data_IF_315399749176
#
_entry.id   IF_315399749176
#
_cell.length_a   1.000
_cell.length_b   1.000
_cell.length_c   1.000
_cell.angle_alpha   90.00
_cell.angle_beta   90.00
_cell.angle_gamma   90.00
#
_symmetry.space_group_name_H-M   'P 1'
#
loop_
_entity.id
_entity.type
_entity.pdbx_description
1 polymer ?
#
# COMPACT_ATOMS: atom_id res chain seq x y z
N UNK A 1 -23.71 -33.27 5.71
CA UNK A 1 -22.12 -32.11 5.37
C UNK A 1 -23.24 -31.02 5.13
N UNK A 2 -22.46 -29.98 5.15
CA UNK A 2 -22.90 -28.25 4.85
C UNK A 2 -22.56 -28.27 3.52
N UNK A 3 -23.55 -27.58 2.96
CA UNK A 3 -23.80 -27.06 1.84
C UNK A 3 -22.26 -26.09 1.43
N UNK A 4 -21.92 -26.10 0.55
CA UNK A 4 -20.53 -25.46 -0.36
C UNK A 4 -20.92 -23.77 -0.16
N UNK A 5 -22.27 -23.59 0.03
CA UNK A 5 -22.94 -22.21 0.02
C UNK A 5 -22.83 -22.10 1.54
N UNK A 6 -22.90 -23.09 2.71
CA UNK A 6 -23.00 -22.60 4.02
C UNK A 6 -21.29 -22.58 4.32
N UNK A 7 -20.73 -23.51 3.94
CA UNK A 7 -18.48 -23.51 4.35
C UNK A 7 -18.31 -22.20 3.59
N UNK A 8 -19.02 -21.49 2.15
CA UNK A 8 -18.17 -20.12 1.83
C UNK A 8 -18.70 -18.86 2.81
N UNK A 9 -19.80 -19.22 3.48
CA UNK A 9 -20.74 -18.10 4.40
C UNK A 9 -19.77 -18.36 5.75
N UNK A 10 -19.76 -19.13 6.30
CA UNK A 10 -19.05 -19.68 7.76
C UNK A 10 -17.19 -19.07 7.38
N UNK A 11 -16.92 -19.67 6.19
CA UNK A 11 -15.53 -18.98 6.23
C UNK A 11 -15.08 -17.81 5.77
N UNK A 12 -16.07 -17.05 4.98
CA UNK A 12 -16.39 -15.19 4.54
C UNK A 12 -16.63 -14.49 5.76
N UNK A 13 -17.54 -15.22 7.20
CA UNK A 13 -17.60 -14.36 8.21
C UNK A 13 -16.46 -14.41 8.81
N UNK A 14 -15.06 -15.82 9.12
CA UNK A 14 -14.39 -16.16 10.00
C UNK A 14 -13.09 -14.99 8.99
N UNK A 15 -13.17 -15.02 8.05
CA UNK A 15 -11.84 -14.29 7.59
C UNK A 15 -11.66 -12.87 7.69
N UNK A 16 -13.07 -12.33 7.24
CA UNK A 16 -13.51 -10.99 7.31
C UNK A 16 -13.47 -10.43 9.19
N UNK A 17 -13.75 -11.42 9.99
CA UNK A 17 -13.80 -11.27 11.59
C UNK A 17 -12.48 -10.90 11.67
N UNK A 18 -11.02 -11.92 11.47
CA UNK A 18 -9.87 -11.71 11.79
C UNK A 18 -9.40 -10.59 11.49
N UNK A 19 -9.71 -10.60 10.15
CA UNK A 19 -9.35 -8.84 9.24
C UNK A 19 -9.67 -7.76 10.05
N UNK A 20 -10.70 -7.93 10.95
CA UNK A 20 -11.44 -6.26 11.74
C UNK A 20 -10.91 -6.18 12.64
N UNK A 21 -10.42 -7.81 13.58
CA UNK A 21 -9.63 -7.92 14.76
C UNK A 21 -8.58 -7.87 14.92
N UNK A 22 -7.36 -7.71 13.87
CA UNK A 22 -6.26 -7.58 13.50
C UNK A 22 -5.77 -6.00 14.25
N UNK A 23 -4.65 -6.88 14.87
CA UNK A 23 -3.76 -5.68 15.69
C UNK A 23 -2.52 -4.89 15.43
N UNK A 24 -2.54 -4.21 14.40
CA UNK A 24 -0.79 -3.88 13.70
C UNK A 24 -0.50 -2.55 14.82
N UNK A 25 0.47 -2.86 14.85
CA UNK A 25 1.17 -1.91 15.90
C UNK A 25 2.87 -1.84 15.38
N UNK A 26 3.03 -0.81 14.98
CA UNK A 26 4.84 -0.18 14.58
C UNK A 26 5.39 -0.71 15.98
N UNK A 27 6.56 -1.35 15.57
CA UNK A 27 7.47 -1.77 16.69
C UNK A 27 8.83 -1.89 16.27
N UNK A 28 9.35 -1.52 15.22
CA UNK A 28 10.19 -1.53 15.08
C UNK A 28 10.62 -0.26 13.37
N UNK A 29 12.03 -0.25 13.34
CA UNK A 29 12.66 0.57 11.99
C UNK A 29 14.01 -0.62 12.00
N UNK A 30 14.10 -1.06 10.49
CA UNK A 30 15.54 -1.46 10.54
C UNK A 30 15.52 -1.40 8.61
N UNK A 31 16.65 -1.93 8.35
CA UNK A 31 16.98 -2.03 6.88
C UNK A 31 16.72 -3.65 6.16
N UNK A 32 16.17 -3.38 4.73
CA UNK A 32 15.25 -4.56 3.84
C UNK A 32 16.32 -5.83 3.95
N UNK A 33 17.66 -5.51 4.34
CA UNK A 33 18.76 -6.58 4.46
C UNK A 33 18.55 -7.18 5.75
N UNK A 34 18.40 -6.63 7.22
CA UNK A 34 17.63 -6.94 8.17
C UNK A 34 16.71 -7.61 8.63
N UNK A 35 15.70 -7.08 7.91
CA UNK A 35 14.05 -7.51 8.03
C UNK A 35 13.50 -8.57 7.20
N UNK A 36 13.99 -8.60 5.87
CA UNK A 36 13.15 -9.25 4.93
C UNK A 36 14.85 -10.61 4.51
N UNK A 37 15.87 -10.50 5.30
CA UNK A 37 16.82 -11.24 4.79
C UNK A 37 17.22 -11.24 3.60
N UNK A 38 17.19 -9.65 2.95
CA UNK A 38 17.26 -9.83 1.49
C UNK A 38 19.07 -9.86 1.15
N UNK A 39 19.48 -10.31 0.73
CA UNK A 39 20.97 -10.69 -0.09
C UNK A 39 21.20 -10.22 -1.78
N UNK A 40 22.47 -9.65 -1.58
CA UNK A 40 22.65 -9.63 -3.98
C UNK A 40 22.06 -8.63 -3.62
N UNK A 41 21.87 -8.49 -5.23
CA UNK A 41 21.27 -7.88 -6.41
C UNK A 41 19.96 -7.84 -6.48
N UNK A 42 19.07 -8.18 -5.46
CA UNK A 42 17.65 -8.57 -5.73
C UNK A 42 16.92 -7.09 -5.45
N UNK A 43 16.40 -6.69 -5.90
CA UNK A 43 14.83 -5.67 -5.65
C UNK A 43 13.06 -6.47 -5.49
N UNK A 44 12.92 -5.75 -4.29
CA UNK A 44 11.26 -6.26 -4.30
C UNK A 44 10.71 -5.20 -5.62
N UNK A 45 9.42 -5.09 -5.69
CA UNK A 45 8.43 -4.17 -6.31
C UNK A 45 7.17 -4.60 -6.19
N UNK A 46 6.36 -3.22 -6.28
CA UNK A 46 4.59 -3.53 -5.76
C UNK A 46 4.50 -4.58 -7.09
N UNK A 47 2.82 -5.42 -6.80
CA UNK A 47 2.26 -5.81 -7.07
C UNK A 47 3.41 -7.43 -7.88
N UNK A 48 2.04 -8.28 -8.93
CA UNK A 48 2.17 -9.31 -9.26
C UNK A 48 3.66 -9.32 -9.86
N UNK A 49 4.30 -10.99 -10.23
CA UNK A 49 5.78 -11.08 -10.52
C UNK A 49 5.44 -10.20 -12.21
N UNK A 50 6.89 -10.09 -12.94
CA UNK A 50 7.31 -9.53 -13.72
C UNK A 50 9.01 -9.22 -14.12
N UNK A 51 9.03 -9.33 -15.14
CA UNK A 51 10.32 -9.47 -15.70
C UNK A 51 10.81 -8.21 -16.04
N UNK A 52 11.94 -7.84 -16.47
CA UNK A 52 12.78 -6.22 -16.83
C UNK A 52 12.06 -6.06 -18.10
N UNK A 53 11.77 -6.79 -18.91
CA UNK A 53 10.99 -6.54 -20.62
C UNK A 53 9.80 -5.84 -20.25
N UNK A 54 8.95 -6.53 -19.71
CA UNK A 54 7.68 -6.08 -19.09
C UNK A 54 7.43 -4.76 -17.89
N UNK A 55 8.42 -4.54 -17.61
CA UNK A 55 8.55 -3.11 -16.34
C UNK A 55 8.10 -2.07 -17.11
N UNK A 56 7.34 -1.50 -16.38
CA UNK A 56 6.76 -0.48 -16.61
C UNK A 56 7.73 1.09 -16.44
N UNK A 57 7.66 1.91 -17.17
CA UNK A 57 8.42 2.82 -16.99
C UNK A 57 8.80 3.92 -15.98
N UNK A 58 7.91 3.80 -15.07
CA UNK A 58 8.03 4.02 -13.62
C UNK A 58 8.46 2.75 -12.59
N UNK A 59 8.62 1.92 -12.84
CA UNK A 59 8.91 0.44 -12.66
C UNK A 59 10.92 0.59 -13.17
N UNK A 60 10.71 0.82 -14.04
CA UNK A 60 12.10 0.33 -14.82
C UNK A 60 13.16 1.87 -13.77
N UNK A 61 12.20 2.98 -14.26
CA UNK A 61 13.24 4.13 -13.16
C UNK A 61 13.24 4.11 -12.17
N UNK A 62 12.78 2.93 -11.07
CA UNK A 62 12.89 3.33 -10.08
C UNK A 62 13.79 1.94 -9.26
N UNK A 63 14.16 0.70 -10.49
CA UNK A 63 14.89 -0.21 -10.71
C UNK A 63 16.04 0.45 -10.74
N UNK A 64 16.56 1.49 -11.94
CA UNK A 64 17.51 1.98 -12.06
C UNK A 64 17.98 2.71 -10.59
N UNK A 65 17.04 4.10 -10.22
CA UNK A 65 17.11 4.66 -9.06
C UNK A 65 17.80 4.08 -7.77
N UNK A 66 17.00 2.66 -7.32
CA UNK A 66 17.51 1.57 -6.52
C UNK A 66 19.39 1.54 -6.76
N UNK A 67 19.32 0.68 -7.85
CA UNK A 67 20.47 0.41 -8.07
C UNK A 67 21.82 1.17 -8.34
N UNK A 68 21.38 3.00 -8.32
CA UNK A 68 22.21 3.72 -8.16
C UNK A 68 22.72 3.99 -6.43
N UNK A 69 21.49 3.76 -5.66
CA UNK A 69 21.59 3.98 -4.54
C UNK A 69 22.38 2.86 -3.58
N UNK A 70 21.98 1.74 -4.08
CA UNK A 70 22.91 1.02 -3.64
C UNK A 70 23.93 0.29 -3.92
N UNK A 71 24.29 1.45 -4.57
CA UNK A 71 26.21 1.51 -6.02
C UNK A 71 26.11 0.23 -6.16
N UNK A 72 25.72 -0.02 -7.15
CA UNK A 72 25.54 -1.38 -8.04
C UNK A 72 25.95 -0.55 -9.43
N UNK A 73 25.59 0.19 -9.21
CA UNK A 73 26.46 1.03 -11.23
C UNK A 73 26.36 2.52 -10.51
N UNK A 74 27.39 2.57 -11.76
CA UNK A 74 27.87 3.90 -10.99
C UNK A 74 26.88 4.91 -12.41
N UNK A 75 25.85 4.77 -13.58
CA UNK A 75 25.41 5.72 -14.30
C UNK A 75 24.04 4.35 -14.64
N UNK A 76 22.83 5.48 -14.70
CA UNK A 76 22.02 5.11 -15.10
C UNK A 76 21.46 4.09 -16.28
N UNK A 77 22.59 4.53 -17.37
CA UNK A 77 23.24 3.27 -18.37
C UNK A 77 23.25 2.12 -18.24
N UNK A 78 24.26 1.89 -17.01
CA UNK A 78 24.96 0.70 -16.48
C UNK A 78 23.15 0.11 -15.76
N UNK A 79 23.19 0.56 -14.88
CA UNK A 79 22.00 -0.11 -13.94
C UNK A 79 20.99 -0.79 -15.08
N UNK A 80 20.53 -0.02 -15.84
CA UNK A 80 19.88 -0.73 -17.22
C UNK A 80 20.42 -1.73 -18.04
N UNK A 81 21.35 -1.63 -18.21
CA UNK A 81 22.13 -3.28 -19.25
C UNK A 81 22.00 -4.03 -17.96
N UNK A 82 22.44 -3.64 -16.67
CA UNK A 82 22.63 -4.99 -15.70
C UNK A 82 21.07 -5.54 -15.36
N UNK A 83 19.78 -4.87 -15.55
CA UNK A 83 19.08 -5.42 -15.60
C UNK A 83 18.04 -6.40 -16.74
N UNK A 84 19.26 -5.55 -17.86
CA UNK A 84 18.67 -6.20 -19.18
C UNK A 84 19.05 -7.65 -18.81
N UNK A 85 20.59 -7.49 -18.34
CA UNK A 85 21.46 -8.50 -18.78
C UNK A 85 20.73 -9.94 -17.46
N UNK A 86 19.94 -9.17 -16.94
CA UNK A 86 19.16 -10.24 -15.26
C UNK A 86 20.45 -10.34 -14.53
N UNK A 87 21.33 -9.34 -14.20
CA UNK A 87 21.91 -9.21 -12.81
C UNK A 87 21.47 -8.72 -12.05
N UNK A 88 19.93 -7.88 -12.22
CA UNK A 88 18.75 -7.39 -10.64
C UNK A 88 17.63 -8.54 -10.94
N UNK A 89 18.01 -9.21 -9.95
CA UNK A 89 16.29 -9.66 -9.38
C UNK A 89 15.45 -8.77 -8.80
N UNK A 90 14.63 -9.70 -9.52
CA UNK A 90 13.20 -8.66 -9.57
C UNK A 90 12.11 -9.79 -8.32
N UNK A 91 11.53 -9.27 -7.43
CA UNK A 91 10.31 -9.80 -6.30
C UNK A 91 9.63 -9.01 -5.94
N UNK A 92 8.38 -9.72 -5.68
CA UNK A 92 7.22 -9.20 -5.19
C UNK A 92 7.15 -9.08 -3.85
N UNK A 93 7.07 -7.58 -3.70
CA UNK A 93 6.86 -7.20 -1.83
C UNK A 93 5.70 -7.94 -1.04
N UNK A 94 4.84 -8.45 -1.64
CA UNK A 94 4.22 -9.13 -1.18
C UNK A 94 4.37 -11.02 -1.09
N UNK A 95 5.11 -11.49 -1.55
CA UNK A 95 5.80 -12.84 -1.10
C UNK A 95 6.72 -12.47 0.32
N UNK A 96 6.73 -11.36 0.39
CA UNK A 96 7.95 -11.02 1.50
C UNK A 96 7.19 -10.23 2.62
N UNK A 97 6.24 -10.44 2.35
CA UNK A 97 5.03 -9.52 3.73
C UNK A 97 5.03 -7.70 3.95
N UNK A 98 5.84 -7.77 2.57
CA UNK A 98 5.96 -5.99 2.58
C UNK A 98 4.63 -5.45 1.50
N UNK A 99 5.15 -4.30 1.58
CA UNK A 99 4.23 -3.42 0.98
C UNK A 99 4.88 -2.25 0.18
N UNK A 100 4.79 -1.44 -0.91
CA UNK A 100 5.48 -0.76 -1.21
C UNK A 100 4.25 0.31 -2.30
N UNK A 101 4.66 1.80 -2.28
CA UNK A 101 3.68 2.41 -2.79
C UNK A 101 4.20 2.79 -4.00
N UNK A 102 3.73 3.10 -5.54
CA UNK A 102 3.75 3.26 -6.61
C UNK A 102 4.69 2.19 -7.34
N UNK A 103 5.72 2.28 -7.91
CA UNK A 103 6.72 1.18 -7.84
C UNK A 103 6.97 0.49 -7.01
N UNK A 104 6.91 0.76 -5.92
CA UNK A 104 7.29 -0.03 -4.62
C UNK A 104 8.30 -0.78 -4.28
N UNK A 105 9.67 0.02 -4.97
CA UNK A 105 10.50 -0.46 -5.15
C UNK A 105 11.42 -0.76 -3.49
N UNK A 106 11.99 -1.78 -3.23
CA UNK A 106 12.83 -1.83 -2.00
C UNK A 106 13.93 -2.21 -2.48
N UNK A 107 15.07 -2.05 -1.98
CA UNK A 107 16.20 -2.19 -1.70
C UNK A 107 17.17 -2.69 -0.20
N UNK A 108 18.06 -3.62 -0.62
CA UNK A 108 18.87 -4.38 0.66
C UNK A 108 18.66 -3.08 1.91
N UNK A 109 19.78 -2.30 1.70
CA UNK A 109 19.80 -0.75 2.21
C UNK A 109 18.71 0.05 2.91
N UNK A 110 17.61 -0.01 1.78
CA UNK A 110 16.62 0.46 2.11
C UNK A 110 15.81 1.01 3.56
N UNK A 111 15.52 1.55 4.19
CA UNK A 111 14.83 1.38 5.40
C UNK A 111 13.43 0.92 5.19
N UNK A 112 13.18 0.59 6.41
CA UNK A 112 11.23 -0.40 6.42
C UNK A 112 10.73 0.25 8.14
N UNK A 113 9.53 0.67 7.83
CA UNK A 113 9.08 -0.09 8.73
C UNK A 113 8.55 -1.18 9.34
N UNK A 114 8.40 -1.52 10.78
CA UNK A 114 8.50 -2.95 10.37
C UNK A 114 7.00 -3.07 11.94
N UNK A 115 6.14 -3.58 11.58
CA UNK A 115 4.75 -3.98 12.38
C UNK A 115 4.50 -4.81 12.76
N UNK A 116 4.49 -5.42 13.90
CA UNK A 116 3.51 -6.76 14.09
C UNK A 116 1.72 -6.79 15.08
N UNK A 117 1.22 -7.60 13.77
CA UNK A 117 -0.27 -8.15 14.46
C UNK A 117 -0.20 -8.86 15.61
N UNK A 118 -0.33 -7.97 16.61
CA UNK A 118 -0.10 -8.27 17.91
C UNK A 118 -1.42 -9.44 18.36
N UNK A 119 -2.68 -9.81 17.76
CA UNK A 119 -3.27 -10.82 17.41
C UNK A 119 -3.32 -12.29 17.06
N UNK A 120 -2.37 -11.78 15.95
CA UNK A 120 -2.74 -13.22 15.21
C UNK A 120 -0.87 -13.43 14.60
N UNK A 121 -0.03 -12.57 15.13
CA UNK A 121 1.67 -13.11 15.09
C UNK A 121 2.63 -12.37 13.84
N UNK A 122 1.32 -11.36 13.30
CA UNK A 122 2.39 -11.26 11.94
C UNK A 122 3.05 -10.26 11.66
N UNK A 123 3.93 -10.32 11.38
CA UNK A 123 5.08 -9.20 10.83
C UNK A 123 4.79 -8.54 9.01
N UNK A 124 5.14 -7.69 9.35
CA UNK A 124 4.43 -6.94 8.19
C UNK A 124 5.57 -5.47 7.91
N UNK A 125 5.90 -5.00 6.33
CA UNK A 125 6.89 -4.25 6.34
C UNK A 125 6.37 -2.95 5.50
N UNK A 126 6.79 -1.96 5.27
CA UNK A 126 6.88 -1.06 4.16
C UNK A 126 8.01 -0.19 4.22
N UNK A 127 8.38 0.36 2.90
CA UNK A 127 9.46 1.45 2.95
C UNK A 127 8.89 2.81 3.23
N UNK A 128 9.89 3.65 3.20
CA UNK A 128 9.82 5.33 4.10
C UNK A 128 8.87 6.13 2.74
N UNK A 129 8.25 7.11 3.31
CA UNK A 129 7.41 7.77 2.03
C UNK A 129 8.87 8.69 1.97
N UNK A 130 9.18 9.12 0.72
CA UNK A 130 10.37 10.02 0.52
C UNK A 130 9.71 11.89 0.15
N UNK A 131 8.52 11.50 0.52
CA UNK A 131 8.06 13.33 0.12
C UNK A 131 6.94 13.70 -0.85
N UNK A 132 7.36 14.59 -1.81
CA UNK A 132 6.06 15.42 -2.66
C UNK A 132 7.55 15.83 -3.63
N UNK A 133 6.87 15.67 -5.02
CA UNK A 133 7.60 15.74 -6.24
C UNK A 133 8.38 14.71 -6.73
N UNK A 134 9.78 14.91 -7.32
CA UNK A 134 10.46 13.84 -7.80
C UNK A 134 10.71 12.90 -6.49
N UNK A 135 10.16 11.64 -6.99
CA UNK A 135 10.69 10.51 -6.04
C UNK A 135 10.88 9.73 -6.68
N UNK A 136 11.70 8.44 -6.09
CA UNK A 136 12.08 6.85 -6.68
C UNK A 136 10.58 6.19 -6.70
N UNK A 137 9.55 6.19 -5.61
CA UNK A 137 8.40 5.55 -6.07
C UNK A 137 7.72 5.72 -7.11
N UNK A 138 8.12 6.77 -7.78
CA UNK A 138 7.01 7.33 -9.42
C UNK A 138 8.41 7.26 -10.64
N UNK A 139 9.19 6.44 -9.82
CA UNK A 139 10.19 6.56 -10.89
C UNK A 139 11.53 7.42 -11.62
N UNK A 140 11.59 8.14 -10.70
CA UNK A 140 12.58 9.28 -10.45
C UNK A 140 13.92 8.84 -9.93
N UNK A 141 15.29 9.39 -10.80
CA UNK A 141 16.01 8.90 -10.08
C UNK A 141 17.59 9.81 -10.30
N UNK A 142 16.66 10.85 -10.16
CA UNK A 142 17.94 12.45 -10.44
C UNK A 142 18.47 12.36 -8.83
N UNK A 143 20.26 12.71 -8.83
CA UNK A 143 20.89 13.11 -7.73
C UNK A 143 20.31 13.56 -6.52
N UNK A 144 19.38 14.09 -6.72
CA UNK A 144 18.28 14.76 -5.47
C UNK A 144 17.34 13.79 -5.36
N UNK A 145 16.84 12.94 -5.80
CA UNK A 145 15.80 11.82 -5.28
C UNK A 145 16.99 10.72 -4.57
N UNK A 146 18.02 10.78 -5.03
CA UNK A 146 19.43 9.51 -4.06
C UNK A 146 19.84 10.06 -3.09
N UNK A 147 20.22 11.27 -3.62
CA UNK A 147 20.62 12.35 -1.76
C UNK A 147 19.54 12.27 -1.07
N UNK A 148 18.64 12.10 -1.35
CA UNK A 148 16.91 12.61 -0.34
C UNK A 148 17.31 10.99 0.23
N UNK A 149 17.03 9.88 -0.28
CA UNK A 149 16.78 8.24 -0.32
C UNK A 149 18.33 8.18 0.51
N UNK A 150 19.72 8.39 0.49
CA UNK A 150 20.88 9.00 1.64
C UNK A 150 20.36 9.62 2.89
N UNK A 151 19.44 10.41 2.59
CA UNK A 151 19.74 11.12 4.02
C UNK A 151 18.68 10.54 5.03
N UNK A 152 17.68 9.72 4.23
CA UNK A 152 16.23 8.86 4.64
C UNK A 152 17.00 7.95 5.43
N UNK A 153 18.07 7.65 4.78
CA UNK A 153 18.50 6.83 5.84
C UNK A 153 19.41 6.24 6.93
N UNK A 154 20.28 8.38 6.62
CA UNK A 154 21.47 8.48 7.77
C UNK A 154 20.49 9.00 8.80
N UNK A 155 19.40 10.23 9.00
CA UNK A 155 18.74 10.94 9.64
C UNK A 155 17.36 10.64 9.80
N UNK A 156 16.92 10.37 8.86
CA UNK A 156 15.20 9.73 8.98
C UNK A 156 15.21 8.65 10.24
N UNK A 157 15.62 7.54 9.54
CA UNK A 157 15.37 6.22 9.94
C UNK A 157 16.31 6.21 11.16
N UNK A 158 17.53 6.50 11.58
CA UNK A 158 17.75 6.35 12.90
C UNK A 158 16.80 7.35 14.26
N UNK A 159 16.45 8.47 13.66
CA UNK A 159 14.79 8.84 14.21
C UNK A 159 13.75 8.34 14.99
N UNK A 160 13.67 7.47 13.48
CA UNK A 160 12.13 6.95 13.79
C UNK A 160 12.67 5.57 14.84
N UNK A 161 13.67 5.17 14.19
CA UNK A 161 14.25 3.97 15.40
C UNK A 161 13.99 4.10 16.89
N UNK A 162 14.98 5.26 17.29
CA UNK A 162 14.94 5.27 18.48
C UNK A 162 13.65 5.99 18.90
N UNK A 163 12.91 6.70 18.34
CA UNK A 163 11.57 7.28 18.45
C UNK A 163 10.96 5.97 18.80
N UNK A 164 10.69 4.78 18.06
CA UNK A 164 9.73 3.67 18.55
C UNK A 164 10.13 3.11 19.66
N UNK A 165 11.60 2.71 19.80
CA UNK A 165 11.98 1.78 20.72
C UNK A 165 11.88 2.65 22.43
N UNK A 166 12.04 3.98 22.51
CA UNK A 166 11.37 4.60 23.70
C UNK A 166 9.83 4.88 23.65
N UNK A 167 8.89 5.13 22.87
CA UNK A 167 7.74 4.37 22.60
C UNK A 167 7.25 2.92 23.36
N UNK A 168 8.25 2.11 22.83
CA UNK A 168 8.22 0.60 23.52
C UNK A 168 8.50 0.53 25.08
N UNK A 169 9.63 0.75 24.99
CA UNK A 169 10.21 1.14 26.60
C UNK A 169 9.03 1.69 27.47
N UNK A 170 8.32 2.76 26.97
CA UNK A 170 7.17 3.86 27.82
C UNK A 170 5.98 2.69 28.09
N UNK A 171 5.39 1.95 27.12
CA UNK A 171 4.52 1.66 26.51
C UNK A 171 4.52 0.17 26.74
N UNK A 172 5.17 -0.48 26.64
CA UNK A 172 5.79 -2.35 26.87
C UNK A 172 5.19 -2.84 25.53
N UNK A 173 4.73 -1.65 24.33
CA UNK A 173 4.02 -2.15 23.23
C UNK A 173 4.76 -1.57 22.05
N UNK A 174 4.31 -0.49 21.83
CA UNK A 174 4.52 0.19 20.31
C UNK A 174 3.40 1.14 19.93
N UNK A 175 3.36 1.69 18.79
CA UNK A 175 2.35 2.23 18.52
C UNK A 175 1.07 1.70 17.73
N UNK A 176 0.06 1.89 18.46
CA UNK A 176 -1.04 1.52 17.84
C UNK A 176 -2.05 2.01 16.38
N UNK A 177 -1.75 1.43 15.12
CA UNK A 177 -2.35 2.18 14.25
C UNK A 177 -3.42 2.23 13.87
N UNK A 178 -4.39 0.75 13.83
CA UNK A 178 -5.80 0.69 13.72
C UNK A 178 -6.63 2.09 14.24
N UNK A 179 -6.62 2.20 15.98
CA UNK A 179 -7.32 3.08 16.29
C UNK A 179 -6.81 4.74 15.81
N UNK A 180 -5.60 4.70 15.36
CA UNK A 180 -5.19 5.99 14.36
C UNK A 180 -5.78 6.38 13.00
N UNK A 181 -6.07 5.32 12.63
CA UNK A 181 -6.99 5.22 11.36
C UNK A 181 -8.36 5.63 11.34
N UNK A 182 -8.77 4.69 12.49
CA UNK A 182 -10.22 4.78 12.82
C UNK A 182 -10.47 6.11 12.95
N UNK A 183 -9.70 7.11 13.78
CA UNK A 183 -9.67 8.33 14.01
C UNK A 183 -9.61 9.12 12.80
N UNK A 184 -8.70 9.02 12.08
CA UNK A 184 -8.56 9.50 10.96
C UNK A 184 -9.44 9.79 10.14
N UNK A 185 -10.20 8.85 9.59
CA UNK A 185 -11.38 8.43 9.09
C UNK A 185 -12.73 9.41 9.38
N UNK A 186 -12.68 9.58 10.89
CA UNK A 186 -13.75 10.68 11.15
C UNK A 186 -13.29 12.12 11.29
N UNK A 187 -11.82 12.90 10.85
CA UNK A 187 -11.04 13.51 10.85
C UNK A 187 -11.34 14.02 9.08
N UNK A 188 -11.66 13.60 8.29
CA UNK A 188 -11.43 14.37 6.71
C UNK A 188 -10.69 13.38 5.81
N UNK A 189 -9.89 12.01 6.70
CA UNK A 189 -9.10 11.15 5.73
C UNK A 189 -9.63 9.93 5.23
N UNK A 190 -8.86 9.63 4.28
CA UNK A 190 -9.36 7.95 4.03
C UNK A 190 -8.04 6.94 4.10
N UNK A 191 -7.14 7.77 3.98
CA UNK A 191 -5.70 7.46 4.75
C UNK A 191 -4.98 6.21 3.61
N UNK A 192 -5.53 6.90 2.13
CA UNK A 192 -5.02 6.26 1.17
C UNK A 192 -4.09 7.47 0.40
N UNK A 193 -4.47 8.41 -0.12
CA UNK A 193 -4.69 10.01 -0.68
C UNK A 193 -4.79 10.90 -0.32
N UNK A 194 -5.66 11.40 0.82
CA UNK A 194 -5.57 11.74 1.90
C UNK A 194 -5.16 11.51 3.08
N UNK A 195 -4.27 12.07 3.66
CA UNK A 195 -3.29 11.70 4.55
C UNK A 195 -3.42 12.88 5.40
N UNK A 196 -3.75 14.10 5.71
CA UNK A 196 -3.24 14.81 6.53
C UNK A 196 -3.68 15.22 7.91
N UNK A 197 -4.60 14.17 8.44
CA UNK A 197 -5.14 14.18 9.82
C UNK A 197 -4.38 12.54 9.95
N UNK A 198 -4.42 11.18 9.29
CA UNK A 198 -3.43 10.41 10.13
C UNK A 198 -2.02 10.68 10.23
N UNK A 199 -1.69 11.64 9.49
CA UNK A 199 0.19 11.70 9.71
C UNK A 199 0.29 13.23 10.84
N UNK A 200 -0.62 13.91 11.26
CA UNK A 200 -0.80 14.98 11.81
C UNK A 200 -1.00 14.03 13.22
N UNK A 201 -2.06 12.94 13.39
CA UNK A 201 -2.13 12.01 14.64
C UNK A 201 -0.95 11.39 14.69
N UNK A 202 -0.11 10.67 13.95
CA UNK A 202 1.43 10.16 13.75
C UNK A 202 2.50 11.23 14.57
N UNK A 203 2.46 12.13 13.86
CA UNK A 203 3.60 13.09 14.25
C UNK A 203 2.84 13.51 15.96
N UNK A 204 2.19 13.97 16.72
CA UNK A 204 1.40 14.26 17.81
C UNK A 204 1.90 12.95 18.67
N UNK A 205 1.31 11.92 17.99
CA UNK A 205 2.24 10.43 18.68
C UNK A 205 3.72 10.26 18.75
N UNK A 206 3.96 10.94 18.13
CA UNK A 206 5.98 10.21 17.89
C UNK A 206 6.74 11.42 18.50
N UNK A 207 6.40 12.37 18.37
CA UNK A 207 7.45 13.95 18.86
C UNK A 207 7.42 13.53 20.36
N UNK A 208 7.06 13.33 21.10
CA UNK A 208 7.41 12.71 22.55
C UNK A 208 8.25 12.23 22.76
N UNK A 209 8.24 11.23 21.96
CA UNK A 209 9.22 9.67 21.94
C UNK A 209 10.81 10.71 21.52
N UNK A 210 10.41 10.95 20.58
CA UNK A 210 11.50 11.74 19.43
C UNK A 210 12.22 12.71 20.30
N UNK A 211 11.65 13.65 21.50
CA UNK A 211 12.21 14.56 22.25
C UNK A 211 13.01 13.60 23.61
N UNK A 212 12.52 12.21 23.27
CA UNK A 212 12.91 11.35 24.63
C UNK A 212 14.67 11.02 24.47
N UNK A 213 14.67 10.53 23.02
CA UNK A 213 15.56 9.67 22.34
C UNK A 213 16.89 10.22 22.59
N UNK A 214 17.10 11.06 23.13
CA UNK A 214 18.46 11.72 23.36
C UNK A 214 19.26 12.31 21.91
N UNK A 215 18.76 11.80 20.41
CA UNK A 215 19.58 12.26 19.66
C UNK A 215 20.19 13.78 19.46
N UNK A 216 20.54 13.92 18.49
CA UNK A 216 21.41 15.41 17.63
C UNK A 216 19.92 16.28 17.58
N UNK A 217 19.96 17.79 18.41
CA UNK A 217 19.35 18.80 18.18
C UNK A 217 18.34 18.82 16.57
N UNK A 218 19.32 18.77 15.81
CA UNK A 218 19.54 19.40 14.29
C UNK A 218 18.73 17.96 13.16
N UNK A 219 19.17 17.07 13.91
CA UNK A 219 18.63 15.85 13.08
C UNK A 219 17.15 15.45 13.98
N UNK A 220 16.96 16.01 15.15
CA UNK A 220 15.71 15.48 15.19
C UNK A 220 14.67 16.88 14.48
N UNK A 221 15.05 17.77 14.35
CA UNK A 221 14.12 18.85 13.82
C UNK A 221 14.18 18.49 12.40
N UNK A 222 15.05 18.36 11.59
CA UNK A 222 15.15 17.83 9.97
C UNK A 222 14.49 16.70 10.27
N UNK A 223 14.24 15.65 10.69
CA UNK A 223 13.16 14.43 10.43
C UNK A 223 11.75 15.12 10.97
N UNK A 224 10.87 15.81 12.20
CA UNK A 224 10.45 16.05 12.43
C UNK A 224 9.84 17.27 11.39
N UNK A 225 10.75 18.05 10.68
CA UNK A 225 10.13 19.36 9.29
C UNK A 225 10.16 18.18 8.43
N UNK A 226 10.81 17.62 7.89
CA UNK A 226 10.63 16.66 6.66
C UNK A 226 9.17 15.64 7.18
N UNK A 227 8.96 14.74 8.00
CA UNK A 227 7.21 14.32 8.14
C UNK A 227 6.13 15.38 8.10
N UNK A 228 6.67 16.61 8.96
CA UNK A 228 5.48 17.68 8.91
C UNK A 228 5.29 18.33 7.02
N UNK A 229 6.22 18.07 6.63
CA UNK A 229 5.86 18.74 5.20
C UNK A 229 5.69 17.65 4.07
N UNK A 230 5.90 16.38 4.71
CA UNK A 230 5.22 15.35 3.70
C UNK A 230 3.72 14.59 4.58
N UNK A 231 2.66 15.33 3.62
CA UNK A 231 1.75 14.94 4.38
C UNK A 231 1.13 13.14 3.96
N UNK A 232 1.87 12.40 3.10
CA UNK A 232 2.37 10.83 3.33
C UNK A 232 2.61 10.22 4.12
N UNK A 233 3.32 10.79 4.84
CA UNK A 233 4.42 9.85 5.94
C UNK A 233 3.27 8.99 7.03
N UNK A 234 2.35 9.08 7.12
CA UNK A 234 1.49 7.87 7.06
C UNK A 234 1.35 7.09 6.18
N UNK A 235 1.48 7.17 5.32
CA UNK A 235 0.55 6.09 3.81
C UNK A 235 1.54 4.99 4.42
N UNK A 236 2.73 4.90 4.16
CA UNK A 236 3.57 3.45 4.03
C UNK A 236 3.50 2.74 5.55
N UNK A 237 3.11 3.76 6.84
CA UNK A 237 2.45 2.59 7.77
C UNK A 237 0.77 2.12 7.69
N UNK A 238 0.18 2.70 7.55
CA UNK A 238 -0.92 2.48 6.77
C UNK A 238 -0.83 1.56 6.01
N UNK A 239 -0.39 1.15 5.27
CA UNK A 239 -0.22 0.23 3.89
C UNK A 239 0.21 -0.81 4.86
N UNK A 240 1.18 -0.69 5.60
CA UNK A 240 1.68 -2.19 6.50
C UNK A 240 0.65 -2.94 7.00
N UNK A 241 0.05 -1.61 7.88
CA UNK A 241 -1.18 -2.25 8.63
C UNK A 241 -2.35 -2.84 7.99
N UNK A 242 -3.06 -2.35 7.10
CA UNK A 242 -3.31 -3.04 6.26
C UNK A 242 -3.12 -4.55 5.66
N UNK A 243 -1.60 -4.17 5.03
CA UNK A 243 -1.35 -5.55 4.93
C UNK A 243 -1.52 -6.82 6.08
N UNK A 244 -1.37 -6.08 7.03
CA UNK A 244 -0.99 -7.08 8.46
C UNK A 244 -2.53 -7.41 8.26
N UNK A 245 -3.46 -6.64 8.62
CA UNK A 245 -5.08 -6.65 8.84
C UNK A 245 -5.59 -7.81 7.63
N UNK A 246 -5.17 -7.87 6.34
CA UNK A 246 -5.17 -8.39 4.84
C UNK A 246 -4.49 -10.10 5.24
N UNK A 247 -3.53 -9.99 5.77
CA UNK A 247 -3.03 -11.11 5.69
C UNK A 247 -3.94 -12.09 7.14
N UNK A 248 -4.00 -11.60 8.08
CA UNK A 248 -5.21 -12.06 9.04
C UNK A 248 -6.13 -12.93 8.30
N UNK A 249 -6.90 -12.00 7.50
CA UNK A 249 -8.10 -12.49 6.21
C UNK A 249 -7.31 -13.93 5.78
N UNK A 250 -6.02 -14.34 4.95
CA UNK A 250 -5.88 -15.05 4.33
C UNK A 250 -5.74 -16.72 4.61
N UNK A 251 -5.39 -17.31 3.80
CA UNK A 251 -5.14 -19.14 4.05
C UNK A 251 -6.79 -19.68 4.98
N UNK A 252 -8.13 -18.79 4.61
CA UNK A 252 -9.07 -19.33 5.22
C UNK A 252 -9.62 -20.56 3.99
N UNK A 253 -9.56 -21.58 4.33
CA UNK A 253 -10.22 -22.52 3.73
C UNK A 253 -11.88 -22.40 3.14
N UNK A 254 -12.24 -22.52 1.82
CA UNK A 254 -13.55 -21.72 1.29
C UNK A 254 -13.80 -20.45 1.01
N UNK A 255 -13.06 -19.38 1.79
CA UNK A 255 -13.04 -18.07 1.79
C UNK A 255 -12.79 -17.55 0.41
N UNK A 256 -14.02 -16.56 0.00
CA UNK A 256 -14.01 -16.15 -1.39
C UNK A 256 -13.39 -14.88 -1.29
N UNK A 257 -13.19 -14.08 -0.18
CA UNK A 257 -12.76 -12.97 0.30
C UNK A 257 -11.25 -12.73 -0.84
N UNK A 258 -11.34 -11.58 -0.57
CA UNK A 258 -9.94 -11.24 -1.73
C UNK A 258 -9.43 -10.65 -0.51
N UNK A 259 -8.05 -10.97 -0.46
CA UNK A 259 -6.88 -10.55 0.32
C UNK A 259 -5.80 -9.36 0.16
N UNK A 260 -5.62 -9.35 -1.14
CA UNK A 260 -4.78 -8.82 -1.84
C UNK A 260 -5.16 -8.09 -2.94
N UNK A 261 -5.66 -7.02 -3.36
CA UNK A 261 -4.97 -6.73 -4.46
C UNK A 261 -4.03 -5.55 -4.79
N UNK A 262 -2.96 -5.77 -5.63
CA UNK A 262 -2.44 -5.09 -6.27
C UNK A 262 -1.83 -5.21 -7.66
N UNK A 263 -0.82 -4.10 -8.32
CA UNK A 263 -0.75 -3.84 -9.76
C UNK A 263 0.95 -3.35 -9.50
N UNK A 264 1.67 -3.19 -10.88
CA UNK A 264 3.07 -3.48 -11.06
C UNK A 264 3.10 -2.50 -12.30
N UNK A 265 2.06 -1.67 -12.86
CA UNK A 265 2.15 -0.74 -13.81
C UNK A 265 2.29 -1.21 -15.13
N UNK A 266 2.26 -2.31 -15.17
CA UNK A 266 1.75 -3.33 -15.95
C UNK A 266 0.84 -4.45 -16.01
N UNK A 267 0.62 -5.62 -15.19
CA UNK A 267 -0.22 -6.44 -14.47
C UNK A 267 -0.89 -6.04 -13.05
N UNK A 268 -2.30 -5.89 -12.68
CA UNK A 268 -2.72 -5.56 -12.09
C UNK A 268 -3.32 -7.54 -11.76
N UNK A 269 -3.16 -7.53 -10.28
CA UNK A 269 -3.16 -8.74 -9.65
C UNK A 269 -4.12 -9.22 -8.43
N UNK A 270 -4.25 -10.38 -7.80
CA UNK A 270 -5.14 -10.29 -6.49
C UNK A 270 -4.57 -11.99 -5.90
N UNK A 271 -4.69 -12.03 -4.22
CA UNK A 271 -5.11 -13.26 -3.98
C UNK A 271 -6.30 -13.17 -3.40
N UNK A 272 -6.93 -14.35 -3.39
CA UNK A 272 -7.95 -14.89 -2.58
C UNK A 272 -7.94 -16.20 -1.63
N UNK A 273 -8.43 -15.71 -0.47
CA UNK A 273 -7.97 -16.06 1.37
C UNK A 273 -7.77 -17.41 0.95
N UNK A 274 -8.57 -18.46 0.01
CA UNK A 274 -8.41 -20.12 0.22
C UNK A 274 -7.65 -20.25 -1.20
N UNK A 275 -7.29 -19.62 -1.89
CA UNK A 275 -6.13 -19.84 -2.79
C UNK A 275 -4.91 -19.63 -2.83
N UNK A 276 -4.58 -19.05 -1.50
CA UNK A 276 -3.19 -19.08 -1.25
C UNK A 276 -2.55 -17.89 -2.07
N UNK A 277 -1.03 -17.51 -2.09
CA UNK A 277 -0.38 -16.74 -2.48
C UNK A 277 -0.10 -16.47 -3.94
N UNK A 278 -1.72 -17.50 -4.54
CA UNK A 278 -1.46 -17.36 -6.59
C UNK A 278 -1.89 -16.36 -6.72
N UNK A 279 -1.80 -15.47 -7.70
CA UNK A 279 -1.75 -14.69 -8.33
C UNK A 279 -2.78 -14.84 -9.49
N UNK A 280 -3.75 -14.35 -9.60
CA UNK A 280 -4.61 -14.39 -10.69
C UNK A 280 -4.52 -12.70 -11.34
N UNK A 281 -4.01 -12.75 -12.57
CA UNK A 281 -3.58 -11.07 -12.96
C UNK A 281 -4.48 -10.78 -14.59
N UNK A 282 -4.38 -9.71 -14.48
CA UNK A 282 -5.38 -9.23 -16.37
C UNK A 282 -4.04 -7.58 -16.12
N UNK A 283 -4.01 -7.29 -17.59
CA UNK A 283 -3.38 -6.04 -17.66
C UNK A 283 -4.01 -4.72 -16.49
N UNK A 284 -2.94 -4.00 -16.15
CA UNK A 284 -3.10 -3.04 -15.35
C UNK A 284 -4.17 -1.77 -15.91
N UNK A 285 -5.37 -1.44 -15.20
CA UNK A 285 -6.57 0.19 -16.57
C UNK A 285 -5.50 1.18 -16.31
N UNK A 286 -5.88 2.23 -17.13
CA UNK A 286 -4.95 3.31 -17.21
C UNK A 286 -5.95 4.48 -16.01
N UNK A 287 -5.63 4.88 -14.92
CA UNK A 287 -6.38 5.71 -14.10
C UNK A 287 -6.83 7.12 -14.69
N UNK A 288 -8.25 7.49 -14.92
CA UNK A 288 -8.99 8.62 -14.83
C UNK A 288 -9.18 9.84 -13.56
N UNK A 289 -8.37 10.38 -14.03
CA UNK A 289 -8.39 11.87 -13.07
C UNK A 289 -8.23 13.38 -13.37
N UNK A 290 -7.54 14.04 -12.87
CA UNK A 290 -7.34 15.45 -12.61
C UNK A 290 -5.57 15.53 -12.75
N UNK A 291 -5.50 16.04 -14.16
CA UNK A 291 -3.72 16.37 -14.79
C UNK A 291 -2.91 17.49 -14.36
N UNK A 292 -1.72 17.24 -13.58
CA UNK A 292 -1.00 18.82 -13.60
C UNK A 292 -0.87 19.81 -14.86
N UNK A 293 -0.48 20.70 -14.78
CA UNK A 293 -0.39 21.16 -16.18
C UNK A 293 0.70 20.91 -16.66
N UNK A 294 0.13 20.84 -17.83
CA UNK A 294 0.91 20.16 -19.27
C UNK A 294 1.08 18.87 -19.40
N UNK A 295 0.40 18.44 -18.86
CA UNK A 295 0.16 16.54 -18.75
C UNK A 295 -1.23 16.07 -19.53
N UNK A 296 -1.35 14.78 -19.52
CA UNK A 296 -2.70 14.24 -20.21
C UNK A 296 -3.10 13.14 -20.31
N UNK A 297 -3.64 12.17 -20.63
CA UNK A 297 -4.13 10.94 -20.30
C UNK A 297 -2.85 10.17 -21.45
N UNK A 298 -2.65 10.76 -22.08
CA UNK A 298 -1.36 10.17 -23.00
C UNK A 298 -0.46 9.91 -22.67
N UNK A 299 -0.31 10.62 -21.48
CA UNK A 299 1.22 10.73 -20.98
C UNK A 299 1.39 9.50 -19.81
N UNK A 300 -0.06 8.84 -18.87
CA UNK A 300 0.00 8.26 -18.38
C UNK A 300 0.23 6.65 -18.25
N UNK A 301 1.38 6.31 -16.94
CA UNK A 301 1.04 4.96 -17.05
C UNK A 301 -0.18 4.38 -16.49
N UNK A 302 -0.24 3.03 -17.02
CA UNK A 302 -1.52 2.01 -16.37
C UNK A 302 -0.88 1.77 -14.56
N UNK A 303 -1.84 1.55 -13.69
CA UNK A 303 -1.89 1.39 -12.60
C UNK A 303 -0.81 1.10 -12.05
N UNK A 304 -0.28 1.43 -10.92
CA UNK A 304 1.23 1.17 -10.22
C UNK A 304 1.25 1.23 -8.96
N UNK A 305 1.56 0.00 -7.96
CA UNK A 305 1.32 0.38 -6.41
C UNK A 305 0.71 -0.91 -5.62
N UNK A 306 1.36 -1.43 -4.23
CA UNK A 306 0.06 -2.02 -3.04
C UNK A 306 -0.34 -1.19 -2.43
N UNK A 307 -0.96 0.10 -2.45
CA UNK A 307 -1.38 0.57 -1.56
C UNK A 307 -3.22 0.45 -2.23
N UNK A 308 -3.35 -0.38 -3.37
CA UNK A 308 -4.50 -0.94 -3.39
C UNK A 308 -5.18 -2.24 -2.21
N UNK A 309 -4.26 -2.40 -1.47
CA UNK A 309 -4.08 -2.89 0.05
C UNK A 309 -4.76 -1.95 1.07
N UNK A 310 -4.97 -0.76 0.92
CA UNK A 310 -5.69 -0.02 1.71
C UNK A 310 -7.28 -0.30 1.66
N UNK A 311 -7.50 -0.12 1.00
CA UNK A 311 -9.21 -1.11 0.26
C UNK A 311 -9.10 -2.06 0.27
N UNK A 312 -8.45 -3.09 0.22
CA UNK A 312 -8.57 -4.43 0.68
C UNK A 312 -8.90 -4.07 2.26
N UNK A 313 -8.27 -3.37 3.02
CA UNK A 313 -8.25 -3.85 4.50
C UNK A 313 -9.72 -2.82 4.91
N UNK A 314 -10.30 -2.10 3.72
CA UNK A 314 -11.92 -1.35 3.92
C UNK A 314 -11.48 -0.08 4.12
N UNK A 315 -10.32 0.56 3.64
CA UNK A 315 -10.03 2.51 3.92
C UNK A 315 -9.68 2.76 2.65
N UNK A 316 -9.22 3.80 2.41
CA UNK A 316 -9.42 4.49 1.19
C UNK A 316 -10.39 4.41 0.64
N UNK A 317 -10.17 4.09 -1.12
CA UNK A 317 -11.25 4.54 -1.75
C UNK A 317 -12.97 4.06 -1.36
N UNK A 318 -12.52 2.78 -0.42
CA UNK A 318 -14.03 2.14 0.12
C UNK A 318 -13.98 3.10 0.93
N UNK A 319 -13.48 3.68 2.07
CA UNK A 319 -13.99 4.97 2.95
C UNK A 319 -13.75 6.06 2.40
N UNK A 320 -14.44 6.41 1.02
CA UNK A 320 -14.21 7.80 0.26
C UNK A 320 -15.14 8.94 0.90
N UNK A 321 -16.45 8.43 1.10
CA UNK A 321 -17.35 9.35 1.47
C UNK A 321 -17.22 9.93 3.20
N UNK A 322 -16.11 9.15 3.75
CA UNK A 322 -15.18 10.11 4.98
C UNK A 322 -13.97 11.52 4.51
N UNK A 323 -14.27 11.67 3.01
CA UNK A 323 -12.93 12.74 2.73
C UNK A 323 -13.60 13.52 1.79
N UNK A 324 -14.37 14.28 2.00
CA UNK A 324 -15.01 14.87 1.06
C UNK A 324 -14.11 15.93 0.04
N UNK A 325 -13.14 16.13 0.97
CA UNK A 325 -12.10 17.06 0.29
C UNK A 325 -11.37 16.51 -0.86
N UNK A 326 -11.06 15.19 -0.45
CA UNK A 326 -10.41 14.60 -1.75
C UNK A 326 -10.66 14.92 -3.21
N UNK A 327 -11.69 14.96 -3.36
CA UNK A 327 -12.24 14.92 -4.97
C UNK A 327 -12.05 16.54 -5.75
N UNK A 328 -10.72 17.38 -4.83
CA UNK A 328 -10.40 18.24 -5.56
C UNK A 328 -9.14 17.57 -5.92
N UNK A 329 -8.43 16.50 -5.59
CA UNK A 329 -7.44 15.92 -5.75
C UNK A 329 -7.57 14.89 -6.86
N UNK A 330 -8.77 13.58 -6.86
CA UNK A 330 -8.60 12.60 -7.16
C UNK A 330 -9.95 13.26 -8.45
N UNK A 331 -10.56 14.23 -8.42
CA UNK A 331 -11.77 14.62 -9.55
C UNK A 331 -13.13 14.09 -8.57
N UNK A 332 -14.06 14.63 -9.72
CA UNK A 332 -15.87 14.08 -9.01
C UNK A 332 -16.09 14.79 -8.33
N UNK A 333 -17.55 15.04 -7.48
CA UNK A 333 -17.84 15.27 -6.71
C UNK A 333 -18.40 14.48 -5.31
N UNK A 334 -18.45 15.69 -4.41
CA UNK A 334 -19.20 14.96 -2.71
C UNK A 334 -19.96 14.20 -2.85
N UNK A 335 -20.95 14.12 -3.90
CA UNK A 335 -22.07 12.90 -3.89
C UNK A 335 -21.12 11.77 -4.61
N UNK A 336 -20.41 11.78 -5.57
CA UNK A 336 -19.84 10.95 -6.58
C UNK A 336 -18.95 10.10 -5.34
N UNK A 337 -18.47 10.28 -4.39
CA UNK A 337 -17.71 9.97 -2.85
C UNK A 337 -18.88 9.20 -2.85
N UNK A 338 -19.39 9.85 -2.33
CA UNK A 338 -20.42 8.67 -1.40
C UNK A 338 -21.07 7.76 -1.86
N UNK A 339 -21.26 7.61 -3.52
CA UNK A 339 -21.93 6.82 -4.35
C UNK A 339 -21.15 5.71 -4.94
N UNK A 340 -19.36 6.00 -4.78
CA UNK A 340 -18.42 5.32 -4.77
C UNK A 340 -18.60 3.88 -3.36
N UNK A 341 -18.35 4.75 -2.28
CA UNK A 341 -18.26 4.13 -1.17
C UNK A 341 -20.24 3.03 -1.13
N UNK A 342 -20.85 3.73 -1.49
CA UNK A 342 -22.29 2.73 -1.53
C UNK A 342 -22.09 1.74 -2.58
N UNK A 343 -21.55 1.71 -3.97
CA UNK A 343 -21.40 0.54 -4.61
C UNK A 343 -19.93 -0.52 -3.84
N UNK A 344 -19.66 0.43 -3.09
CA UNK A 344 -18.37 -1.05 -2.97
C UNK A 344 -19.12 -1.61 -1.56
N UNK A 345 -19.96 -1.36 -1.05
CA UNK A 345 -21.32 -2.25 -0.01
C UNK A 345 -21.66 -3.58 -0.79
N UNK A 346 -21.50 -3.27 -2.04
CA UNK A 346 -22.76 -4.52 -3.09
C UNK A 346 -21.88 -5.15 -3.37
N UNK A 347 -20.29 -5.02 -2.94
CA UNK A 347 -19.13 -6.34 -3.47
C UNK A 347 -18.77 -6.67 -2.14
N UNK A 348 -18.81 -6.41 -0.61
CA UNK A 348 -18.50 -6.50 0.38
C UNK A 348 -19.23 -7.16 1.15
N UNK A 349 -18.57 -7.89 1.83
CA UNK A 349 -18.91 -8.74 2.98
C UNK A 349 -19.75 -8.18 3.90
N UNK A 350 -18.89 -7.47 4.78
CA UNK A 350 -19.27 -6.79 6.02
C UNK A 350 -19.23 -5.44 6.23
N UNK A 351 -19.65 -4.66 6.76
CA UNK A 351 -19.24 -3.64 7.08
C UNK A 351 -18.48 -3.42 7.93
N UNK A 352 -17.90 -2.59 8.59
CA UNK A 352 -16.25 -2.65 9.35
C UNK A 352 -16.70 -2.32 10.76
N UNK A 353 -16.39 -3.05 12.09
CA UNK A 353 -16.65 -2.49 13.05
C UNK A 353 -16.24 -1.26 13.40
N UNK A 354 -15.01 -1.39 13.56
CA UNK A 354 -14.04 0.02 14.23
C UNK A 354 -13.52 1.18 13.24
N UNK A 355 -14.01 1.13 11.44
CA UNK A 355 -13.69 2.35 10.75
C UNK A 355 -15.01 2.92 10.22
N UNK A 356 -15.64 3.70 10.49
CA UNK A 356 -16.70 4.23 10.87
C UNK A 356 -16.94 5.87 9.59
N UNK A 357 -17.69 5.53 9.20
CA UNK A 357 -18.13 6.88 8.06
C UNK A 357 -19.17 7.90 9.42
N UNK A 358 -18.72 9.42 9.60
CA UNK A 358 -19.90 9.65 10.45
C UNK A 358 -21.12 10.44 9.69
N UNK A 359 -20.44 11.08 8.06
CA UNK A 359 -21.57 11.29 7.92
C UNK A 359 -22.52 10.33 6.71
N UNK A 360 -22.22 8.88 6.92
CA UNK A 360 -23.51 8.00 6.98
C UNK A 360 -24.24 7.23 8.10
N UNK A 361 -24.20 8.48 9.04
CA UNK A 361 -24.75 7.82 10.82
C UNK A 361 -23.58 6.72 11.14
N UNK A 362 -22.23 7.13 11.26
CA UNK A 362 -21.27 6.27 11.70
C UNK A 362 -21.55 4.43 10.83
N UNK A 363 -22.14 4.58 9.99
CA UNK A 363 -22.27 2.99 9.45
C UNK A 363 -20.25 2.76 8.94
N UNK A 364 -20.56 1.74 9.24
CA UNK A 364 -19.25 0.87 8.76
C UNK A 364 -18.61 0.77 7.77
N UNK A 365 -17.26 1.08 7.46
CA UNK A 365 -16.75 1.06 6.16
C UNK A 365 -16.74 -0.33 5.39
N UNK A 366 -16.99 -0.53 3.61
CA UNK A 366 -17.26 -1.75 3.28
C UNK A 366 -16.08 -2.92 3.43
N UNK A 367 -16.45 -3.60 3.94
CA UNK A 367 -14.76 -4.44 4.36
C UNK A 367 -15.20 -6.29 3.77
N UNK A 368 -14.11 -6.89 3.30
CA UNK A 368 -14.07 -7.92 2.95
C UNK A 368 -14.57 -8.44 1.42
N UNK A 369 -13.66 -7.84 0.13
CA UNK A 369 -14.15 -8.02 -0.76
C UNK A 369 -14.57 -9.55 -1.43
N UNK A 370 -15.53 -9.53 -1.77
CA UNK A 370 -16.48 -11.05 -1.97
C UNK A 370 -16.34 -11.39 -4.03
N UNK A 371 -15.50 -12.32 -4.27
CA UNK A 371 -15.69 -12.53 -6.10
C UNK A 371 -16.83 -12.93 -6.35
N UNK A 372 -17.69 -13.63 -5.69
CA UNK A 372 -19.16 -13.67 -5.91
C UNK A 372 -20.10 -12.45 -6.14
N UNK A 373 -20.19 -11.65 -5.43
CA UNK A 373 -20.50 -10.60 -5.20
C UNK A 373 -19.99 -9.72 -6.74
N UNK A 374 -18.98 -9.20 -6.80
CA UNK A 374 -18.41 -9.05 -8.24
C UNK A 374 -18.89 -9.50 -9.14
N UNK A 375 -18.67 -11.03 -9.37
CA UNK A 375 -19.28 -11.18 -10.36
C UNK A 375 -20.80 -11.38 -10.80
N UNK A 376 -21.53 -11.20 -9.61
CA UNK A 376 -23.07 -11.20 -9.18
C UNK A 376 -23.69 -10.32 -9.92
N UNK A 377 -22.48 -9.04 -9.47
CA UNK A 377 -23.49 -7.69 -9.57
C UNK A 377 -22.86 -6.93 -10.99
N UNK A 378 -21.37 -7.41 -11.16
CA UNK A 378 -20.56 -6.72 -12.34
C UNK A 378 -19.98 -5.19 -11.84
N UNK A 379 -20.08 -5.07 -10.36
CA UNK A 379 -19.56 -4.02 -10.09
C UNK A 379 -18.05 -4.38 -9.46
N UNK A 380 -16.63 -3.39 -9.71
CA UNK A 380 -15.56 -3.14 -9.68
C UNK A 380 -15.24 -2.64 -8.49
N UNK A 381 -14.31 -3.08 -7.61
CA UNK A 381 -13.13 -2.75 -6.88
C UNK A 381 -12.92 -1.13 -7.35
N UNK A 382 -13.29 0.05 -6.52
CA UNK A 382 -12.80 1.45 -7.25
C UNK A 382 -11.66 1.60 -5.82
N UNK A 383 -10.43 2.25 -6.70
CA UNK A 383 -9.42 2.14 -5.80
C UNK A 383 -8.96 3.80 -6.31
N UNK A 384 -8.99 5.07 -5.12
CA UNK A 384 -8.48 6.45 -4.96
C UNK A 384 -6.70 5.95 -5.96
N UNK A 385 -5.48 6.78 -6.51
CA UNK A 385 -4.26 6.74 -7.23
C UNK A 385 -3.67 7.51 -7.79
N UNK A 386 -2.64 8.12 -7.07
CA UNK A 386 -1.65 8.82 -8.13
C UNK A 386 -1.47 8.54 -9.44
N UNK A 387 -1.19 9.09 -10.63
CA UNK A 387 -1.06 8.95 -12.04
C UNK A 387 0.67 9.11 -12.12
N UNK A 388 1.25 8.22 -12.35
CA UNK A 388 2.68 8.24 -12.64
C UNK A 388 2.64 8.51 -14.01
N UNK A 389 3.87 9.13 -15.02
CA UNK A 389 4.22 9.10 -16.64
C UNK A 389 4.62 8.01 -16.92
N UNK A 390 3.99 7.72 -17.96
CA UNK A 390 4.97 6.23 -18.48
C UNK A 390 6.52 5.91 -19.19
N UNK A 391 6.71 7.45 -18.99
CA UNK A 391 8.69 7.59 -19.14
C UNK A 391 9.05 7.65 -18.11
N UNK A 392 9.82 6.36 -17.58
CA UNK A 392 11.10 6.66 -16.60
C UNK A 392 11.54 7.81 -16.57
N UNK A 393 11.32 8.64 -15.13
CA UNK A 393 12.56 9.78 -14.81
C UNK A 393 11.47 10.50 -14.60
N UNK A 394 9.81 10.71 -14.68
CA UNK A 394 9.14 12.25 -15.17
C UNK A 394 8.82 12.51 -13.98
N UNK A 395 8.12 10.76 -12.83
CA UNK A 395 7.35 11.09 -11.74
C UNK A 395 6.16 11.10 -12.41
N UNK A 396 5.20 11.65 -11.03
CA UNK A 396 3.85 12.15 -10.97
C UNK A 396 3.28 12.72 -11.68
N UNK A 397 1.93 13.12 -12.58
CA UNK A 397 1.64 13.63 -13.34
C UNK A 397 -0.03 13.94 -13.06
N UNK A 398 -0.54 13.60 -12.33
CA UNK A 398 -1.87 13.59 -12.03
C UNK A 398 -1.99 12.67 -10.69
N UNK A 399 -3.69 12.96 -10.44
CA UNK A 399 -4.30 12.02 -9.33
C UNK A 399 -5.45 11.65 -9.91
N UNK A 400 -5.86 10.20 -9.52
CA UNK A 400 -7.43 10.17 -10.04
C UNK A 400 -8.26 8.69 -9.70
N UNK A 401 -8.88 7.87 -10.29
CA UNK A 401 -9.62 6.93 -9.77
C UNK A 401 -9.44 5.53 -10.76
N UNK A 402 -9.63 4.83 -10.40
CA UNK A 402 -9.37 3.42 -11.46
C UNK A 402 -9.90 2.15 -10.87
N UNK A 403 -11.12 1.34 -11.78
CA UNK A 403 -11.34 -0.16 -10.81
C UNK A 403 -10.45 -0.84 -11.72
N UNK A 404 -10.61 -1.89 -10.98
CA UNK A 404 -9.53 -3.34 -10.80
C UNK A 404 -10.53 -3.85 -12.35
N UNK A 405 -9.64 -4.66 -12.92
CA UNK A 405 -10.15 -5.43 -13.89
C UNK A 405 -10.79 -6.40 -13.56
N UNK A 406 -12.31 -6.74 -14.81
CA UNK A 406 -13.11 -7.83 -14.40
C UNK A 406 -12.41 -9.43 -14.20
N UNK A 407 -11.12 -9.43 -15.23
CA UNK A 407 -10.63 -10.74 -15.70
C UNK A 407 -10.21 -11.19 -14.00
N UNK A 408 -9.18 -10.59 -13.63
CA UNK A 408 -9.00 -11.71 -12.62
C UNK A 408 -10.04 -12.26 -11.28
N UNK A 409 -11.30 -11.68 -11.53
CA UNK A 409 -11.77 -12.07 -10.60
C UNK A 409 -12.98 -13.32 -11.42
N UNK A 410 -13.15 -13.51 -12.96
CA UNK A 410 -13.37 -14.71 -13.35
C UNK A 410 -12.81 -15.64 -13.63
N UNK A 411 -11.31 -15.46 -13.36
CA UNK A 411 -9.99 -16.16 -13.47
C UNK A 411 -9.64 -16.98 -12.07
N UNK A 412 -9.91 -15.67 -11.07
CA UNK A 412 -10.35 -16.48 -9.50
C UNK A 412 -11.37 -17.37 -9.05
N UNK A 413 -12.52 -16.80 -9.70
CA UNK A 413 -13.58 -17.83 -9.36
C UNK A 413 -13.17 -19.32 -10.21
N UNK A 414 -12.58 -19.25 -11.25
CA UNK A 414 -12.14 -20.66 -11.66
C UNK A 414 -11.79 -21.51 -11.44
N UNK A 415 -10.49 -20.53 -10.46
CA UNK A 415 -9.69 -20.87 -9.75
C UNK A 415 -10.31 -21.78 -8.30
N UNK A 416 -11.05 -21.03 -8.00
CA UNK A 416 -11.97 -21.24 -6.40
C UNK A 416 -12.30 -22.52 -6.94
N UNK A 417 -13.03 -22.86 -8.19
CA UNK A 417 -13.87 -24.34 -8.65
C UNK A 417 -12.85 -25.61 -8.79
N UNK A 418 -11.98 -24.90 -9.43
CA UNK A 418 -10.76 -26.19 -9.42
C UNK A 418 -10.14 -26.53 -8.46
N UNK A 419 -10.11 -25.99 -7.03
CA UNK A 419 -9.79 -26.21 -6.14
C UNK A 419 -10.66 -27.22 -5.03
N UNK A 420 -11.92 -26.22 -5.21
CA UNK A 420 -13.19 -27.14 -4.39
C UNK A 420 -13.79 -28.39 -5.15
N UNK A 421 -13.89 -28.11 -6.26
CA UNK A 421 -14.64 -29.35 -7.00
C UNK A 421 -16.05 -29.12 -7.01
N UNK A 422 -16.46 -27.61 -7.33
CA UNK A 422 -17.58 -27.00 -6.95
C UNK A 422 -18.34 -26.48 -8.52
#
# INVERSE_FOLDING_TARGET
MPSIKEEVEEANSKSVSRMMESEPVWIDVGTAEEKLSMKGRTLLHAGPPIDWKRASGPLRGAVIGASLYEEWAETPGEAERMAERGEIGLDCTHHHNAVGPMAGVISPSMPLYELMDEKHGTRTYSNMNEGIGKVLRYGAYGEDVIERLKWMGSVLAPVLKATIEEARKESGRGISLKPMIAQALTMGDEAHNRNNATTSLLIRQVVPFMLKSGLDRKMLFEAAKFMNENNFTALNLGMAAAKAMSLAAHDVPHSTLVTVMSRNGTDAGIWVSSLGNRWYTAPAPVPRGLWFPGFSEADANPDIGDSAITETAGFGGFAMATAPAIVAWVGGSVQSAIEVTNRMYEITYAKHKYFQIPFLNFKGTPTGIDIRKILKTGILPAINTGIAHKKAGVGQIGAGTVSFPMEVFRASLKGYVDKYGV
#
